data_IF_930936452073
#
_entry.id   IF_930936452073
#
_cell.length_a   1.000
_cell.length_b   1.000
_cell.length_c   1.000
_cell.angle_alpha   90.00
_cell.angle_beta   90.00
_cell.angle_gamma   90.00
#
_symmetry.space_group_name_H-M   'P 1'
#
loop_
_entity.id
_entity.type
_entity.pdbx_description
1 polymer ?
#
# COMPACT_ATOMS: atom_id res chain seq x y z
N UNK A 1 -14.59 -7.46 -2.25
CA UNK A 1 -13.69 -6.06 -2.27
C UNK A 1 -12.44 -6.85 -3.17
N UNK A 2 -12.41 -8.11 -3.70
CA UNK A 2 -11.71 -9.39 -4.68
C UNK A 2 -11.21 -8.61 -5.93
N UNK A 3 -12.39 -7.80 -6.51
CA UNK A 3 -11.46 -7.19 -7.48
C UNK A 3 -10.14 -6.15 -7.51
N UNK A 4 -10.62 -5.29 -5.98
CA UNK A 4 -9.88 -4.39 -5.88
C UNK A 4 -8.27 -5.35 -5.69
N UNK A 5 -8.30 -6.54 -4.99
CA UNK A 5 -7.21 -7.55 -4.31
C UNK A 5 -6.67 -7.72 -5.58
N UNK A 6 -7.47 -8.62 -6.72
CA UNK A 6 -7.28 -8.92 -8.43
C UNK A 6 -5.94 -7.13 -9.13
N UNK A 7 -6.96 -6.75 -8.91
CA UNK A 7 -6.23 -5.35 -9.52
C UNK A 7 -4.51 -4.93 -9.01
N UNK A 8 -4.51 -5.11 -7.37
CA UNK A 8 -3.21 -4.56 -6.63
C UNK A 8 -2.07 -5.64 -6.94
N UNK A 9 -2.97 -7.46 -6.80
CA UNK A 9 -1.94 -8.44 -7.19
C UNK A 9 -1.46 -8.39 -8.58
N UNK A 10 -2.15 -7.70 -10.00
CA UNK A 10 -1.81 -7.87 -10.98
C UNK A 10 -0.64 -6.40 -10.87
N UNK A 11 -1.29 -5.64 -10.25
CA UNK A 11 -0.18 -4.13 -10.49
C UNK A 11 1.15 -4.25 -9.99
N UNK A 12 1.18 -5.22 -8.69
CA UNK A 12 2.50 -5.08 -7.80
C UNK A 12 3.21 -6.32 -8.64
N UNK A 13 3.04 -7.31 -9.02
CA UNK A 13 3.70 -8.62 -9.69
C UNK A 13 3.86 -7.90 -11.37
N UNK A 14 3.31 -7.02 -11.56
CA UNK A 14 3.53 -6.60 -13.33
C UNK A 14 5.02 -5.66 -12.92
N UNK A 15 4.60 -4.89 -11.57
CA UNK A 15 6.02 -3.57 -11.53
C UNK A 15 7.07 -4.60 -10.95
N UNK A 16 7.14 -5.42 -10.26
CA UNK A 16 7.92 -6.83 -9.86
C UNK A 16 9.11 -7.37 -11.22
N UNK A 17 8.06 -7.74 -12.20
CA UNK A 17 8.70 -8.30 -13.53
C UNK A 17 8.91 -6.98 -14.28
N UNK A 18 8.82 -5.97 -14.17
CA UNK A 18 9.53 -4.61 -14.84
C UNK A 18 10.61 -4.31 -14.20
N UNK A 19 10.62 -4.36 -12.46
CA UNK A 19 12.16 -3.85 -12.08
C UNK A 19 13.35 -4.51 -12.50
N UNK A 20 13.03 -5.45 -13.18
CA UNK A 20 14.31 -6.09 -13.64
C UNK A 20 14.73 -5.10 -14.59
N UNK A 21 14.19 -4.59 -15.44
CA UNK A 21 13.90 -3.79 -16.46
C UNK A 21 13.95 -2.43 -16.02
N UNK A 22 15.09 -1.77 -15.20
CA UNK A 22 14.88 -0.67 -14.08
C UNK A 22 13.86 0.83 -14.53
N UNK A 23 14.79 1.08 -15.84
CA UNK A 23 13.58 2.35 -16.63
C UNK A 23 11.96 1.71 -16.42
N UNK A 24 11.43 0.96 -16.93
CA UNK A 24 10.08 0.59 -17.15
C UNK A 24 9.76 0.19 -15.46
N UNK A 25 10.31 -0.43 -14.70
CA UNK A 25 10.19 -0.88 -13.16
C UNK A 25 9.58 0.69 -12.66
N UNK A 26 10.60 1.58 -12.43
CA UNK A 26 10.28 2.87 -11.70
C UNK A 26 9.01 3.51 -12.35
N UNK A 27 8.52 3.43 -13.63
CA UNK A 27 7.33 3.86 -13.99
C UNK A 27 6.10 3.16 -13.72
N UNK A 28 6.12 1.78 -13.38
CA UNK A 28 5.18 0.75 -13.07
C UNK A 28 5.12 1.00 -11.72
N UNK A 29 6.07 1.65 -10.82
CA UNK A 29 5.79 1.50 -9.47
C UNK A 29 5.14 3.13 -9.34
N UNK A 30 4.96 4.24 -10.15
CA UNK A 30 4.21 5.31 -9.62
C UNK A 30 2.98 5.04 -10.04
N UNK A 31 3.17 4.11 -11.17
CA UNK A 31 1.36 3.89 -11.51
C UNK A 31 0.84 2.97 -9.99
N UNK A 32 1.43 1.78 -9.61
CA UNK A 32 1.86 1.04 -8.60
C UNK A 32 0.82 2.09 -7.35
N UNK A 33 1.97 2.92 -7.08
CA UNK A 33 1.80 3.78 -5.77
C UNK A 33 0.26 4.33 -5.82
N UNK A 34 -0.04 4.62 -6.93
CA UNK A 34 -1.68 5.19 -6.78
C UNK A 34 -2.72 4.16 -6.85
N UNK A 35 -2.40 3.21 -7.56
CA UNK A 35 -3.61 2.19 -7.17
C UNK A 35 -3.62 1.66 -5.93
N UNK A 36 -2.30 1.99 -4.97
CA UNK A 36 -2.26 1.27 -3.64
C UNK A 36 -2.93 2.36 -2.92
N UNK A 37 -2.73 3.45 -3.27
CA UNK A 37 -3.47 4.74 -2.05
C UNK A 37 -4.76 4.84 -2.42
N UNK A 38 -5.48 4.32 -3.58
CA UNK A 38 -6.75 4.41 -3.95
C UNK A 38 -7.13 3.79 -3.30
N UNK A 39 -6.73 2.12 -3.24
CA UNK A 39 -7.08 1.15 -2.64
C UNK A 39 -7.27 0.87 -1.07
N UNK A 40 -6.24 1.33 -0.27
CA UNK A 40 -5.71 2.01 0.85
C UNK A 40 -7.08 2.55 1.63
N UNK A 41 -7.33 3.60 1.18
CA UNK A 41 -8.85 4.82 1.05
C UNK A 41 -9.79 3.94 1.07
N UNK A 42 -10.43 3.21 -0.43
CA UNK A 42 -11.34 2.24 -0.18
C UNK A 42 -11.41 1.32 1.16
N UNK A 43 -10.26 0.82 1.17
CA UNK A 43 -10.24 -0.41 2.66
C UNK A 43 -10.33 0.62 4.09
N UNK A 44 -10.08 1.81 4.04
CA UNK A 44 -10.18 2.50 5.19
C UNK A 44 -11.87 2.57 5.39
N UNK A 45 -12.27 3.22 4.54
CA UNK A 45 -14.03 3.48 4.37
C UNK A 45 -14.22 2.45 5.01
N UNK A 46 -14.13 1.37 4.27
CA UNK A 46 -14.82 0.13 4.67
C UNK A 46 -14.93 -1.03 5.68
N UNK A 47 -13.81 -0.86 6.13
CA UNK A 47 -13.14 -1.90 7.40
C UNK A 47 -12.14 -1.01 8.36
N UNK A 48 -11.90 0.16 8.65
CA UNK A 48 -11.34 0.43 9.55
C UNK A 48 -11.98 0.35 10.93
N UNK A 49 -13.43 0.07 10.85
CA UNK A 49 -14.16 0.48 12.14
C UNK A 49 -14.83 -0.73 12.30
N UNK A 50 -14.11 -2.01 11.01
CA UNK A 50 -15.18 -3.58 11.04
C UNK A 50 -14.10 -4.03 11.62
N UNK A 51 -12.92 -4.14 11.70
CA UNK A 51 -11.82 -5.08 12.05
C UNK A 51 -10.84 -4.17 13.18
N UNK A 52 -10.55 -4.67 14.23
CA UNK A 52 -9.39 -4.27 14.97
C UNK A 52 -8.04 -4.64 14.20
N UNK A 53 -7.97 -5.54 13.15
CA UNK A 53 -6.95 -5.88 12.31
C UNK A 53 -6.98 -5.15 11.50
N UNK A 54 -7.80 -5.00 10.72
CA UNK A 54 -7.80 -3.79 9.56
C UNK A 54 -7.32 -2.35 10.01
N UNK A 55 -7.95 -1.94 11.21
CA UNK A 55 -7.72 -0.72 12.11
C UNK A 55 -5.99 -0.88 12.44
N UNK A 56 -5.48 -1.47 13.02
CA UNK A 56 -4.21 -1.56 13.24
C UNK A 56 -2.94 -1.57 11.99
N UNK A 57 -3.78 -2.22 10.85
CA UNK A 57 -2.30 -2.56 9.61
C UNK A 57 -2.44 -1.39 9.01
N UNK A 58 -3.39 -0.59 8.48
CA UNK A 58 -4.19 0.64 7.73
C UNK A 58 -3.49 1.44 8.64
N UNK A 59 -3.72 2.07 9.67
CA UNK A 59 -2.99 2.89 10.46
C UNK A 59 -1.15 2.91 10.51
N UNK A 60 -1.02 1.52 10.36
CA UNK A 60 0.17 1.29 10.07
C UNK A 60 0.75 1.80 8.97
N UNK A 61 0.24 1.10 7.59
CA UNK A 61 0.10 1.59 6.58
C UNK A 61 0.08 3.09 5.85
N UNK A 62 -0.88 3.54 6.42
CA UNK A 62 -0.90 5.12 6.65
C UNK A 62 0.45 6.14 6.78
N UNK A 63 0.82 5.55 8.13
CA UNK A 63 2.17 5.79 9.22
C UNK A 63 3.31 5.73 7.88
N UNK A 64 3.64 4.56 7.48
CA UNK A 64 4.62 3.96 6.83
C UNK A 64 4.75 5.29 5.57
N UNK A 65 3.18 5.25 4.89
CA UNK A 65 3.36 6.01 3.23
C UNK A 65 3.44 7.15 3.40
N UNK A 66 3.21 8.23 4.42
CA UNK A 66 3.31 9.23 4.55
C UNK A 66 5.00 9.66 4.94
N UNK A 67 5.68 8.81 5.92
CA UNK A 67 6.61 8.88 6.49
C UNK A 67 7.76 8.90 4.90
N UNK A 68 7.47 7.58 4.25
CA UNK A 68 8.34 7.92 2.94
C UNK A 68 8.24 9.02 1.90
N UNK A 69 6.76 9.32 1.86
CA UNK A 69 6.64 11.12 1.04
C UNK A 69 7.37 11.98 2.16
N UNK A 70 7.43 11.94 3.44
CA UNK A 70 8.59 12.37 4.30
C UNK A 70 9.78 12.52 3.46
N UNK A 71 10.46 11.10 3.54
CA UNK A 71 11.86 10.67 3.18
C UNK A 71 12.14 11.76 1.88
N UNK A 72 11.22 11.23 0.95
CA UNK A 72 11.35 11.77 -0.13
C UNK A 72 11.63 13.43 -0.37
N UNK A 73 10.89 13.98 0.37
CA UNK A 73 10.53 15.34 0.40
C UNK A 73 11.67 15.67 0.88
N UNK A 74 12.61 15.32 2.14
CA UNK A 74 13.70 15.53 2.83
C UNK A 74 15.02 15.21 1.66
N UNK A 75 15.00 13.86 1.38
CA UNK A 75 15.90 13.17 0.65
C UNK A 75 16.17 14.87 -1.05
N UNK A 76 15.28 15.15 -1.13
CA UNK A 76 15.49 15.99 -2.56
C UNK A 76 15.17 17.40 -1.98
N UNK A 77 15.08 18.01 -1.07
CA UNK A 77 15.42 19.42 -0.83
C UNK A 77 16.33 19.98 0.35
N UNK A 78 16.76 18.64 1.33
CA UNK A 78 17.94 18.51 2.50
C UNK A 78 18.97 18.08 2.01
N UNK A 79 19.31 16.62 1.07
CA UNK A 79 20.08 15.87 0.90
C UNK A 79 20.50 15.80 -0.47
N UNK A 80 20.50 17.12 -0.97
CA UNK A 80 20.78 16.38 -2.86
C UNK A 80 22.01 16.25 -2.94
N UNK A 81 23.16 15.91 -1.90
CA UNK A 81 24.41 15.56 -2.41
C UNK A 81 24.98 14.02 -1.43
N UNK A 82 23.26 13.65 -1.14
CA UNK A 82 23.72 12.05 -0.30
C UNK A 82 24.26 11.09 -0.88
N UNK A 83 24.84 10.28 -0.48
CA UNK A 83 24.81 8.87 -0.99
C UNK A 83 24.08 8.12 -2.25
N UNK A 84 24.39 7.72 -3.58
CA UNK A 84 23.21 7.26 -3.92
C UNK A 84 22.92 6.14 -3.60
N UNK A 85 23.14 5.20 -3.09
CA UNK A 85 22.66 4.06 -2.00
C UNK A 85 21.33 4.57 -0.74
N UNK A 86 21.33 5.49 -0.65
CA UNK A 86 20.59 6.14 0.28
C UNK A 86 19.59 6.72 -0.40
N UNK A 87 19.77 7.03 -1.54
CA UNK A 87 18.89 7.58 -2.72
C UNK A 87 17.68 6.92 -3.49
N UNK A 88 18.71 5.67 -4.02
CA UNK A 88 18.09 4.21 -4.29
C UNK A 88 17.56 3.42 -3.52
N UNK A 89 17.68 3.40 -2.00
CA UNK A 89 16.86 3.16 -1.64
C UNK A 89 15.40 3.46 -0.71
N UNK A 90 15.16 4.99 -0.87
CA UNK A 90 14.18 5.43 -0.83
C UNK A 90 13.62 5.19 -2.17
N UNK A 91 13.90 5.64 -3.19
CA UNK A 91 12.93 5.86 -4.40
C UNK A 91 12.94 4.31 -4.93
N UNK A 92 13.15 2.93 -4.76
CA UNK A 92 13.13 1.82 -5.13
C UNK A 92 12.80 0.74 -4.10
N UNK A 93 13.68 0.93 -3.14
CA UNK A 93 13.66 0.17 -2.02
C UNK A 93 12.25 -0.28 -1.03
N UNK A 94 11.92 1.09 -0.65
CA UNK A 94 11.03 1.25 0.77
C UNK A 94 9.58 1.15 -0.18
N UNK A 95 9.50 1.93 -1.61
CA UNK A 95 7.95 1.88 -1.79
C UNK A 95 7.79 0.66 -2.41
N UNK A 96 8.56 -0.38 -2.80
CA UNK A 96 8.15 -2.01 -3.27
C UNK A 96 7.64 -2.46 -1.79
N UNK A 97 9.05 -2.42 -0.44
CA UNK A 97 7.90 -3.05 0.34
C UNK A 97 6.79 -2.49 0.93
N UNK A 98 6.89 -1.84 0.83
CA UNK A 98 5.34 -0.65 1.42
C UNK A 98 4.17 -1.04 0.75
N UNK A 99 4.18 -1.26 -0.80
CA UNK A 99 3.45 -2.48 -1.63
C UNK A 99 3.29 -3.60 -1.29
N UNK A 100 4.51 -4.67 -1.07
CA UNK A 100 4.25 -5.90 -0.50
C UNK A 100 3.39 -5.97 0.48
N UNK A 101 3.76 -5.08 2.00
CA UNK A 101 3.23 -5.13 3.16
C UNK A 101 1.59 -5.08 2.45
N UNK A 102 1.24 -3.54 2.15
CA UNK A 102 -0.05 -3.63 1.65
C UNK A 102 -0.60 -4.65 1.20
N UNK A 103 -0.12 -5.10 0.38
CA UNK A 103 -0.44 -6.50 -0.58
C UNK A 103 -1.42 -7.24 0.28
N UNK A 104 -0.31 -7.95 1.69
CA UNK A 104 -0.63 -8.95 2.34
C UNK A 104 -1.37 -8.74 3.05
N UNK A 105 -1.35 -7.27 3.99
CA UNK A 105 -2.57 -7.17 4.77
C UNK A 105 -3.89 -6.66 4.05
N UNK A 106 -3.88 -6.34 2.70
CA UNK A 106 -5.11 -6.38 1.93
C UNK A 106 -5.91 -7.43 1.23
N UNK A 107 -5.29 -8.62 1.66
CA UNK A 107 -5.52 -9.95 1.49
C UNK A 107 -6.31 -10.93 2.37
N UNK A 108 -5.70 -10.26 4.15
CA UNK A 108 -6.29 -10.81 5.00
C UNK A 108 -7.79 -9.79 5.25
N UNK A 109 -7.80 -8.25 4.96
CA UNK A 109 -8.74 -7.58 5.03
C UNK A 109 -10.16 -7.48 4.30
N UNK A 110 -9.88 -8.51 3.04
CA UNK A 110 -10.73 -8.41 1.51
C UNK A 110 -11.45 -9.78 2.52
N UNK A 111 -10.39 -11.26 3.18
CA UNK A 111 -11.13 -12.47 3.67
C UNK A 111 -12.28 -12.63 4.73
N UNK A 112 -11.73 -10.99 5.57
CA UNK A 112 -12.41 -10.22 6.80
C UNK A 112 -13.51 -9.82 6.59
N UNK A 113 -13.65 -8.98 5.49
CA UNK A 113 -14.93 -8.71 4.37
C UNK A 113 -15.82 -9.04 3.66
N UNK A 114 -15.25 -10.36 3.23
CA UNK A 114 -16.17 -11.79 2.76
C UNK A 114 -16.76 -12.38 3.49
N UNK A 115 -16.06 -12.55 4.74
CA UNK A 115 -16.61 -13.82 5.97
C UNK A 115 -17.71 -12.36 6.64
N UNK A 116 -17.96 -11.23 7.19
CA UNK A 116 -18.65 -10.59 7.61
C UNK A 116 -20.03 -10.15 6.48
N UNK A 117 -19.29 -9.96 5.19
CA UNK A 117 -20.81 -10.10 4.56
C UNK A 117 -21.51 -10.78 4.28
N UNK A 118 -20.54 -12.27 4.28
CA UNK A 118 -21.72 -13.80 3.81
C UNK A 118 -22.78 -14.10 5.26
N UNK A 119 -22.45 -13.58 6.77
CA UNK A 119 -23.08 -13.73 8.06
C UNK A 119 -23.84 -12.33 8.07
N UNK A 120 -23.67 -11.86 7.15
CA UNK A 120 -25.06 -10.73 7.53
C UNK A 120 -24.85 -10.01 9.12
N UNK A 121 -23.32 -10.34 9.60
CA UNK A 121 -23.08 -9.39 10.81
C UNK A 121 -23.48 -7.91 10.73
N UNK A 122 -24.87 -7.57 11.23
CA UNK A 122 -24.81 -6.30 11.46
C UNK A 122 -24.08 -5.85 12.29
N UNK A 123 -22.44 -5.29 12.11
CA UNK A 123 -21.73 -4.83 13.25
C UNK A 123 -22.07 -3.23 13.59
N UNK A 124 -23.17 -3.24 14.65
CA UNK A 124 -23.35 -2.47 15.26
C UNK A 124 -22.62 -1.11 15.05
N UNK A 125 -22.84 -0.22 14.37
CA UNK A 125 -21.84 0.84 13.87
C UNK A 125 -22.64 1.34 15.26
N UNK A 126 -21.66 2.39 15.77
CA UNK A 126 -21.79 3.38 17.29
C UNK A 126 -22.30 4.44 16.30
N UNK A 127 -23.27 4.73 16.97
CA UNK A 127 -24.37 6.09 16.34
C UNK A 127 -23.10 7.32 16.68
#
# INVERSE_FOLDING_TARGET
MKLLLMINKIALFTTLTLLIIIYFGLLAQIVLGIIQVISAICLTIKMYYKSDYAKRHLSNYWIVTIAELGLCYLQYYHFQTSNDAIVWSVILIFPISIAIYFYIIMKKIVEEYEYIKKHKINLNLPN
#
